data_IF_049344228704
#
_entry.id   IF_049344228704
#
_cell.length_a   1.000
_cell.length_b   1.000
_cell.length_c   1.000
_cell.angle_alpha   90.00
_cell.angle_beta   90.00
_cell.angle_gamma   90.00
#
_symmetry.space_group_name_H-M   'P 1'
#
loop_
_entity.id
_entity.type
_entity.pdbx_description
1 polymer ?
#
# COMPACT_ATOMS: atom_id res chain seq x y z
N UNK A 1 13.23 -21.56 9.67
CA UNK A 1 13.38 -20.57 10.26
C UNK A 1 12.05 -19.77 10.35
N UNK A 2 11.50 -19.58 10.88
CA UNK A 2 10.14 -18.73 10.70
C UNK A 2 10.47 -17.01 10.90
N UNK A 3 10.71 -16.83 9.80
CA UNK A 3 11.00 -14.95 9.73
C UNK A 3 9.76 -14.39 10.67
N UNK A 4 9.79 -13.62 11.62
CA UNK A 4 8.87 -12.55 12.20
C UNK A 4 9.36 -11.33 10.88
N UNK A 5 8.11 -11.03 10.43
CA UNK A 5 8.24 -9.85 9.66
C UNK A 5 8.02 -8.65 10.93
N UNK A 6 8.93 -7.68 11.06
CA UNK A 6 8.55 -6.41 11.58
C UNK A 6 7.82 -5.48 11.25
N UNK A 7 6.91 -4.90 11.70
CA UNK A 7 5.94 -4.16 11.32
C UNK A 7 5.94 -2.59 11.83
N UNK A 8 7.10 -1.37 11.45
CA UNK A 8 7.08 -0.39 11.98
C UNK A 8 5.65 0.53 11.60
N UNK A 9 4.73 0.67 12.67
CA UNK A 9 3.75 1.89 12.99
C UNK A 9 4.12 3.11 12.79
N UNK A 10 4.02 4.09 12.03
CA UNK A 10 4.32 5.52 12.39
C UNK A 10 2.71 6.57 11.86
N UNK A 11 2.71 7.01 13.19
CA UNK A 11 1.55 7.85 13.62
C UNK A 11 1.81 9.10 12.73
N UNK A 12 0.65 9.38 11.43
CA UNK A 12 1.16 10.53 10.56
C UNK A 12 -0.19 11.75 10.85
N UNK A 13 -1.39 11.22 11.83
CA UNK A 13 -2.46 12.65 11.93
C UNK A 13 -3.30 11.68 13.20
N UNK A 14 -3.36 13.10 14.11
CA UNK A 14 -4.49 12.54 14.89
C UNK A 14 -5.34 13.69 15.45
N UNK A 15 -6.41 13.78 15.79
CA UNK A 15 -7.85 14.85 15.23
C UNK A 15 -8.37 13.77 16.99
N UNK A 16 -9.31 14.72 17.44
CA UNK A 16 -10.28 14.16 18.64
C UNK A 16 -11.92 15.17 17.81
N UNK A 17 -12.87 14.51 18.03
CA UNK A 17 -13.96 15.15 17.83
C UNK A 17 -14.59 15.31 16.57
N UNK A 18 -14.27 13.99 15.65
CA UNK A 18 -14.87 13.46 14.57
C UNK A 18 -15.90 12.63 14.45
N UNK A 19 -16.91 13.03 13.55
CA UNK A 19 -18.34 12.64 13.54
C UNK A 19 -18.63 11.39 12.26
N UNK A 20 -19.24 10.77 11.74
CA UNK A 20 -19.46 9.55 11.41
C UNK A 20 -21.48 9.70 11.08
N UNK A 21 -21.44 9.65 9.47
CA UNK A 21 -22.88 9.79 9.05
C UNK A 21 -23.30 8.65 8.12
N UNK A 22 -24.27 8.25 8.02
CA UNK A 22 -25.06 7.72 7.37
C UNK A 22 -24.80 7.94 5.41
N UNK A 23 -24.44 7.21 4.89
CA UNK A 23 -24.39 7.71 3.42
C UNK A 23 -25.27 7.74 2.07
N UNK A 24 -25.74 7.86 1.18
CA UNK A 24 -26.91 6.88 0.55
C UNK A 24 -25.77 6.51 -0.53
N UNK A 25 -26.17 5.15 -0.73
CA UNK A 25 -25.41 4.25 -2.13
C UNK A 25 -25.32 5.45 -3.47
N UNK A 26 -23.97 5.32 -3.79
CA UNK A 26 -24.21 5.58 -5.58
C UNK A 26 -22.67 7.22 -5.12
N UNK A 27 -22.71 8.20 -6.32
CA UNK A 27 -21.88 8.80 -6.39
C UNK A 27 -21.86 10.07 -5.11
N UNK A 28 -20.14 10.30 -5.29
CA UNK A 28 -20.13 11.31 -4.10
C UNK A 28 -20.60 12.44 -4.15
N UNK A 29 -21.24 12.54 -3.27
CA UNK A 29 -22.07 14.07 -3.49
C UNK A 29 -22.87 14.47 -2.10
N UNK A 30 -22.51 15.80 -1.37
CA UNK A 30 -23.01 16.32 -0.05
C UNK A 30 -23.96 16.29 -0.21
N UNK A 31 -24.83 17.32 -1.26
CA UNK A 31 -26.00 17.23 -1.52
C UNK A 31 -26.97 16.00 -0.66
N UNK A 32 -26.76 15.30 -1.46
CA UNK A 32 -27.58 13.75 -1.34
C UNK A 32 -26.62 13.19 0.09
N UNK A 33 -26.09 13.71 1.32
CA UNK A 33 -25.75 13.37 2.68
C UNK A 33 -26.83 14.37 3.37
N UNK A 34 -27.49 13.23 4.22
CA UNK A 34 -28.24 13.68 5.44
C UNK A 34 -27.05 14.13 6.12
N UNK A 35 -27.12 15.60 6.59
CA UNK A 35 -25.98 16.27 7.73
C UNK A 35 -26.76 16.46 9.24
N UNK A 36 -28.02 16.30 9.38
CA UNK A 36 -28.56 16.34 10.71
C UNK A 36 -27.97 15.27 11.48
N UNK A 37 -28.22 16.19 12.77
CA UNK A 37 -27.28 15.11 14.23
C UNK A 37 -28.05 13.55 14.05
N UNK A 38 -29.41 13.53 14.27
CA UNK A 38 -29.64 12.67 14.19
C UNK A 38 -29.54 11.71 13.19
N UNK A 39 -28.74 11.66 11.78
CA UNK A 39 -28.30 10.84 11.12
C UNK A 39 -26.80 10.17 11.13
N UNK A 40 -26.10 11.23 12.64
CA UNK A 40 -24.63 10.84 12.79
C UNK A 40 -24.88 9.17 13.72
N UNK A 41 -23.94 8.14 13.60
CA UNK A 41 -23.81 7.17 13.67
C UNK A 41 -22.93 6.96 14.86
N UNK A 42 -21.86 7.60 14.63
CA UNK A 42 -20.58 7.58 15.64
C UNK A 42 -19.87 8.64 15.75
N UNK A 43 -19.54 9.03 17.12
CA UNK A 43 -18.75 10.31 17.05
C UNK A 43 -17.45 9.82 17.91
N UNK A 44 -16.10 10.38 18.24
CA UNK A 44 -14.82 10.58 18.64
C UNK A 44 -13.60 10.97 18.56
N UNK A 45 -12.46 10.00 18.06
CA UNK A 45 -10.98 10.01 17.56
C UNK A 45 -10.96 9.62 16.77
N UNK A 46 -10.14 10.18 15.79
CA UNK A 46 -8.85 9.19 14.52
C UNK A 46 -7.76 9.54 14.92
N UNK A 47 -7.54 8.55 14.24
CA UNK A 47 -5.82 8.80 13.58
C UNK A 47 -5.64 7.51 12.67
N UNK A 48 -4.55 8.49 11.67
CA UNK A 48 -3.99 7.99 10.54
C UNK A 48 -2.66 7.41 10.69
N UNK A 49 -2.40 6.46 10.28
CA UNK A 49 -1.10 5.35 10.75
C UNK A 49 -0.90 4.86 9.88
N UNK A 50 0.85 5.35 9.45
CA UNK A 50 1.35 4.39 8.32
C UNK A 50 1.80 2.81 8.89
N UNK A 51 2.11 2.12 8.12
CA UNK A 51 3.00 0.79 8.37
C UNK A 51 3.71 0.53 7.22
N UNK A 52 4.82 0.11 7.54
CA UNK A 52 5.81 -0.42 6.72
C UNK A 52 6.44 -1.29 7.07
N UNK A 53 6.30 -2.45 6.46
CA UNK A 53 6.58 -4.03 7.18
C UNK A 53 8.64 -4.23 6.52
N UNK A 54 9.13 -4.50 7.18
CA UNK A 54 10.53 -4.80 7.33
C UNK A 54 10.76 -6.59 7.05
N UNK A 55 11.14 -6.77 5.71
CA UNK A 55 11.41 -7.94 5.58
C UNK A 55 13.04 -8.07 5.56
N UNK A 56 12.98 -8.90 6.76
CA UNK A 56 14.39 -9.16 7.43
C UNK A 56 15.23 -9.97 6.11
N UNK A 57 15.27 -10.34 5.06
CA UNK A 57 16.01 -10.71 4.35
C UNK A 57 15.98 -9.92 2.85
N UNK A 58 16.00 -8.91 2.79
CA UNK A 58 16.44 -8.07 1.55
C UNK A 58 17.60 -6.55 1.66
N UNK A 59 18.69 -6.95 1.71
CA UNK A 59 18.82 -5.24 1.66
C UNK A 59 18.15 -4.01 0.83
N UNK A 60 17.39 -3.68 1.83
CA UNK A 60 16.72 -2.39 0.76
C UNK A 60 17.69 -1.30 0.41
N UNK A 61 18.96 -1.33 0.83
CA UNK A 61 20.00 -0.11 0.28
C UNK A 61 20.81 -0.93 -0.12
N UNK A 62 21.39 -2.33 -0.23
CA UNK A 62 22.80 -2.76 -0.81
C UNK A 62 22.43 -4.23 -1.31
N UNK A 63 22.42 -4.22 -2.61
CA UNK A 63 22.90 -5.01 -3.47
C UNK A 63 23.37 -4.42 -4.85
N UNK A 64 23.76 -3.62 -5.07
CA UNK A 64 25.00 -3.68 -6.67
C UNK A 64 25.67 -5.03 -6.67
N UNK A 65 25.34 -6.27 -7.98
CA UNK A 65 26.14 -7.14 -8.08
C UNK A 65 27.62 -7.16 -7.61
N UNK A 66 27.74 -7.02 -6.21
CA UNK A 66 28.92 -7.92 -5.94
C UNK A 66 29.50 -8.69 -6.22
N UNK A 67 30.19 -9.23 -7.65
CA UNK A 67 30.62 -10.42 -8.42
C UNK A 67 31.71 -11.14 -7.41
N UNK A 68 30.95 -12.31 -6.49
CA UNK A 68 31.40 -12.87 -5.92
C UNK A 68 31.39 -14.43 -6.98
N UNK A 69 32.06 -14.65 -7.98
CA UNK A 69 32.72 -16.08 -8.38
C UNK A 69 32.52 -17.00 -7.78
N UNK A 70 31.42 -17.65 -7.75
CA UNK A 70 31.46 -19.34 -7.41
C UNK A 70 31.28 -20.02 -8.56
N UNK A 71 31.72 -20.65 -8.58
CA UNK A 71 32.46 -21.83 -10.07
C UNK A 71 31.07 -22.70 -9.74
N UNK A 72 30.17 -23.27 -10.82
CA UNK A 72 29.68 -24.38 -10.76
C UNK A 72 28.40 -24.47 -11.56
N UNK A 73 28.44 -24.03 -12.89
CA UNK A 73 27.27 -24.68 -13.87
C UNK A 73 25.91 -24.42 -14.04
N UNK A 74 25.41 -24.10 -15.25
CA UNK A 74 23.75 -24.05 -15.84
C UNK A 74 23.11 -22.68 -15.88
N UNK A 75 23.32 -22.42 -16.95
CA UNK A 75 23.20 -20.98 -17.79
C UNK A 75 21.20 -21.17 -17.18
N UNK A 76 20.91 -20.35 -16.39
CA UNK A 76 19.97 -19.45 -16.37
C UNK A 76 20.30 -18.10 -15.19
N UNK A 77 20.40 -17.00 -16.03
CA UNK A 77 20.47 -16.10 -15.04
C UNK A 77 19.04 -15.82 -14.64
N UNK A 78 19.52 -15.80 -13.31
CA UNK A 78 18.47 -15.48 -12.03
C UNK A 78 18.43 -14.06 -12.21
N UNK A 79 17.36 -13.29 -12.91
CA UNK A 79 17.28 -12.12 -12.94
C UNK A 79 16.31 -12.18 -11.80
N UNK A 80 16.96 -12.07 -10.58
CA UNK A 80 16.35 -11.54 -9.52
C UNK A 80 15.36 -10.32 -9.67
N UNK A 81 14.33 -10.29 -9.65
CA UNK A 81 13.48 -8.56 -10.02
C UNK A 81 13.67 -8.03 -9.05
N UNK A 82 13.68 -6.80 -9.10
CA UNK A 82 13.82 -5.88 -7.93
C UNK A 82 12.33 -6.11 -7.55
N UNK A 83 12.44 -6.06 -5.81
CA UNK A 83 11.90 -6.13 -4.68
C UNK A 83 10.22 -4.68 -4.95
N UNK A 84 9.50 -5.05 -4.56
CA UNK A 84 8.28 -4.56 -4.81
C UNK A 84 8.44 -3.57 -4.07
N UNK A 85 9.04 -2.75 -3.10
CA UNK A 85 9.21 -1.58 -1.56
C UNK A 85 7.80 -1.54 -1.33
N UNK A 86 6.99 -0.67 -2.22
CA UNK A 86 5.02 -0.51 -2.08
C UNK A 86 4.28 -1.72 -1.15
N UNK A 87 5.15 -2.09 -1.68
CA UNK A 87 3.88 -3.69 -1.06
C UNK A 87 3.78 -3.93 0.22
N UNK A 88 5.45 -3.21 1.04
CA UNK A 88 5.41 -3.00 2.81
C UNK A 88 5.10 -1.57 3.07
N UNK A 89 4.87 -0.98 2.49
CA UNK A 89 4.01 0.30 2.39
C UNK A 89 2.43 0.19 2.55
N UNK A 90 1.45 0.93 3.65
CA UNK A 90 0.09 0.85 3.64
C UNK A 90 -0.26 1.77 4.65
N UNK A 91 -1.48 2.70 5.08
CA UNK A 91 -1.71 2.92 5.62
C UNK A 91 -3.54 2.86 6.28
N UNK A 92 -3.97 3.02 7.57
CA UNK A 92 -4.79 3.18 7.98
C UNK A 92 -5.34 4.09 8.55
N UNK A 93 -6.65 4.25 8.66
CA UNK A 93 -7.16 5.36 9.48
C UNK A 93 -8.35 4.36 10.55
N UNK A 94 -7.64 4.65 11.58
CA UNK A 94 -8.53 4.23 12.98
C UNK A 94 -9.10 5.03 13.60
N UNK A 95 -10.91 4.79 13.90
CA UNK A 95 -11.58 5.26 14.35
C UNK A 95 -11.96 4.80 15.61
N UNK A 96 -11.59 5.67 16.84
CA UNK A 96 -11.35 5.26 18.44
C UNK A 96 -12.10 6.06 19.35
N UNK A 97 -12.47 5.31 20.34
CA UNK A 97 -13.08 5.80 21.37
C UNK A 97 -12.12 5.33 22.24
N UNK A 98 -11.50 6.42 23.24
CA UNK A 98 -10.90 6.49 24.83
C UNK A 98 -11.64 6.02 25.61
N UNK A 99 -11.59 4.95 26.38
CA UNK A 99 -12.01 4.36 27.73
C UNK A 99 -11.80 4.50 29.07
N UNK A 100 -11.64 4.54 29.88
CA UNK A 100 -11.49 4.83 31.48
C UNK A 100 -11.71 3.52 31.97
N UNK A 101 -10.65 2.28 31.78
CA UNK A 101 -10.96 1.31 32.78
C UNK A 101 -10.53 1.49 34.10
N UNK A 102 -11.70 1.51 34.92
CA UNK A 102 -11.58 1.84 36.69
C UNK A 102 -10.87 0.68 37.44
N UNK A 103 -9.78 1.15 38.42
CA UNK A 103 -8.63 0.07 38.99
C UNK A 103 -9.90 -1.64 39.67
N UNK A 104 -8.93 -2.23 39.01
CA UNK A 104 -9.34 -3.66 39.63
C UNK A 104 -8.96 -4.00 40.67
N UNK A 105 -9.29 -5.67 41.15
CA UNK A 105 -9.00 -5.63 42.51
C UNK A 105 -6.92 -6.23 41.82
N UNK A 106 -6.25 -5.78 42.43
CA UNK A 106 -4.40 -5.52 42.25
C UNK A 106 -3.88 -4.91 41.63
N UNK A 107 -5.13 -3.62 41.25
CA UNK A 107 -4.30 -2.70 40.25
C UNK A 107 -5.10 -1.28 41.05
N UNK A 108 -4.14 -0.33 41.30
CA UNK A 108 -4.42 1.27 41.98
C UNK A 108 -4.76 2.38 40.61
N UNK A 109 -5.16 1.97 39.58
CA UNK A 109 -4.48 2.57 38.29
C UNK A 109 -5.82 2.73 37.62
N UNK A 110 -6.63 3.90 37.46
CA UNK A 110 -6.85 4.14 36.09
C UNK A 110 -6.25 4.11 34.67
N UNK A 111 -6.66 2.87 34.31
CA UNK A 111 -6.06 2.83 33.04
C UNK A 111 -6.71 3.70 31.93
N UNK A 112 -5.94 4.02 30.91
CA UNK A 112 -6.70 4.65 29.46
C UNK A 112 -6.34 3.58 28.20
N UNK A 113 -7.51 3.37 27.95
CA UNK A 113 -7.93 2.14 26.94
C UNK A 113 -8.62 2.83 25.57
N UNK A 114 -7.19 2.76 24.39
CA UNK A 114 -8.70 3.35 23.67
C UNK A 114 -9.24 2.12 22.67
N UNK A 115 -10.41 2.10 22.59
CA UNK A 115 -11.02 1.50 21.75
C UNK A 115 -11.49 1.64 20.36
N UNK A 116 -10.95 0.47 19.28
CA UNK A 116 -11.36 0.92 17.86
C UNK A 116 -12.74 0.26 17.53
N UNK A 117 -13.22 1.23 17.44
CA UNK A 117 -14.58 1.15 16.48
C UNK A 117 -15.01 0.76 15.00
N UNK A 118 -13.83 1.25 14.11
CA UNK A 118 -13.50 1.10 12.63
C UNK A 118 -12.41 1.41 12.42
N UNK A 119 -11.66 -0.17 11.24
CA UNK A 119 -10.77 0.77 10.35
C UNK A 119 -11.04 0.57 9.24
N UNK A 120 -10.14 1.67 8.02
CA UNK A 120 -9.84 2.04 6.99
C UNK A 120 -8.54 1.69 6.38
N UNK A 121 -8.27 0.98 6.04
CA UNK A 121 -7.59 0.77 5.12
C UNK A 121 -7.02 1.65 3.70
N UNK A 122 -5.97 2.37 3.66
CA UNK A 122 -5.77 3.17 2.37
C UNK A 122 -4.67 2.77 1.30
N UNK A 123 -4.79 2.49 0.10
CA UNK A 123 -3.28 2.58 -0.75
C UNK A 123 -4.30 3.39 -1.90
N UNK A 124 -2.97 4.45 -2.56
CA UNK A 124 -2.97 4.99 -3.67
C UNK A 124 -3.70 4.12 -4.24
N UNK A 125 -4.48 4.82 -5.67
CA UNK A 125 -4.52 4.41 -6.99
C UNK A 125 -3.58 4.61 -8.09
N UNK A 126 -2.82 4.43 -8.68
CA UNK A 126 -1.92 4.75 -9.50
C UNK A 126 -2.79 5.33 -10.67
N UNK A 127 -2.33 6.46 -10.98
CA UNK A 127 -2.93 7.65 -12.02
C UNK A 127 -2.95 7.07 -13.16
N UNK A 128 -1.34 6.14 -13.53
CA UNK A 128 -1.15 5.95 -14.62
C UNK A 128 -0.45 4.60 -14.91
N UNK A 129 -1.30 3.65 -15.23
CA UNK A 129 -1.13 2.26 -15.56
C UNK A 129 -2.38 2.21 -16.76
N UNK A 130 -1.68 2.01 -17.98
CA UNK A 130 -2.18 1.32 -19.04
C UNK A 130 -2.51 -0.01 -19.31
N UNK A 131 -3.56 -0.04 -19.44
CA UNK A 131 -4.40 -1.16 -19.87
C UNK A 131 -3.97 -2.54 -20.00
N UNK A 132 -2.95 -2.53 -20.00
CA UNK A 132 -2.18 -3.80 -20.09
C UNK A 132 -1.38 -4.57 -19.08
N UNK A 133 -1.37 -3.97 -17.64
CA UNK A 133 -0.79 -4.72 -16.46
C UNK A 133 -1.42 -5.30 -15.52
N UNK A 134 -1.67 -6.42 -15.30
CA UNK A 134 -2.56 -7.27 -14.89
C UNK A 134 -2.24 -7.16 -13.10
N UNK A 135 -1.68 -5.90 -12.63
CA UNK A 135 -0.87 -5.40 -11.39
C UNK A 135 -2.32 -4.39 -10.74
N UNK A 136 -3.19 -3.59 -11.91
CA UNK A 136 -4.52 -3.15 -11.34
C UNK A 136 -5.05 -3.87 -9.98
N UNK A 137 -4.90 -4.87 -10.16
CA UNK A 137 -5.92 -5.94 -9.27
C UNK A 137 -5.27 -5.55 -7.83
N UNK A 138 -3.79 -5.51 -7.02
CA UNK A 138 -3.30 -5.23 -5.76
C UNK A 138 -3.76 -4.10 -4.93
N UNK A 139 -4.11 -3.29 -5.87
CA UNK A 139 -3.97 -1.75 -5.25
C UNK A 139 -5.53 -1.42 -4.77
N UNK A 140 -6.50 -2.27 -5.09
CA UNK A 140 -7.84 -1.76 -5.08
C UNK A 140 -8.51 -2.21 -3.56
N UNK A 141 -8.65 -2.01 -2.38
CA UNK A 141 -8.84 -2.07 -1.43
C UNK A 141 -10.62 -2.39 -1.38
N UNK A 142 -11.32 -1.31 -2.10
CA UNK A 142 -12.64 -1.24 -2.27
C UNK A 142 -13.09 -2.27 -3.12
N UNK A 143 -14.32 -2.57 -2.50
CA UNK A 143 -15.47 -3.74 -3.53
C UNK A 143 -15.91 -3.19 -4.91
N UNK A 144 -15.86 -1.61 -4.87
CA UNK A 144 -16.21 -1.65 -6.13
C UNK A 144 -15.07 -0.47 -6.53
N UNK A 145 -13.85 -1.02 -6.14
CA UNK A 145 -12.50 -0.37 -6.79
C UNK A 145 -12.06 1.19 -7.11
N UNK A 146 -12.43 2.02 -6.34
CA UNK A 146 -12.71 3.10 -5.89
C UNK A 146 -11.56 3.32 -4.50
N UNK A 147 -11.06 4.63 -4.68
CA UNK A 147 -10.15 4.91 -3.31
C UNK A 147 -10.95 4.64 -1.68
N UNK A 148 -10.42 4.05 -0.91
CA UNK A 148 -11.33 4.05 -0.14
C UNK A 148 -11.42 5.44 1.02
N UNK A 149 -10.40 6.19 0.81
CA UNK A 149 -10.91 7.78 1.09
C UNK A 149 -10.66 8.57 0.58
N UNK A 150 -11.91 9.12 0.47
CA UNK A 150 -12.35 10.13 -0.91
C UNK A 150 -12.65 11.75 0.16
N UNK A 151 -12.23 13.02 -0.69
CA UNK A 151 -12.37 14.08 -0.19
C UNK A 151 -13.83 14.55 -1.28
N UNK A 152 -15.03 14.97 -0.33
CA UNK A 152 -15.92 15.60 -0.82
C UNK A 152 -15.73 17.30 -2.04
N UNK A 153 -16.24 17.19 -3.20
CA UNK A 153 -15.58 18.38 -3.77
C UNK A 153 -16.76 19.19 -3.78
N UNK A 154 -17.82 19.56 -3.07
CA UNK A 154 -18.38 20.02 -2.56
C UNK A 154 -18.13 21.06 -0.99
N UNK A 155 -17.38 20.28 -0.40
CA UNK A 155 -16.76 20.94 0.83
C UNK A 155 -15.11 20.26 1.40
N UNK A 156 -14.22 20.97 1.62
CA UNK A 156 -12.82 19.93 2.61
C UNK A 156 -13.39 18.84 3.51
N UNK A 157 -14.04 19.73 4.68
CA UNK A 157 -14.47 19.06 5.85
C UNK A 157 -14.98 17.69 5.54
N UNK A 158 -15.67 17.42 4.31
CA UNK A 158 -16.12 15.99 4.48
C UNK A 158 -15.52 15.17 3.41
N UNK A 159 -15.68 13.75 3.99
CA UNK A 159 -14.85 12.50 3.64
C UNK A 159 -15.90 11.63 3.27
N UNK A 160 -16.03 10.42 2.33
CA UNK A 160 -16.05 9.50 2.29
C UNK A 160 -14.98 8.53 2.64
N UNK A 161 -15.75 7.65 3.85
CA UNK A 161 -14.72 6.47 3.83
C UNK A 161 -15.45 5.11 3.92
N UNK A 162 -14.60 4.20 3.16
CA UNK A 162 -15.08 2.62 3.23
C UNK A 162 -14.68 1.72 4.22
N UNK A 163 -15.26 1.86 5.38
CA UNK A 163 -15.00 0.96 6.44
C UNK A 163 -15.33 -0.25 6.72
N UNK A 164 -14.06 -0.69 6.81
CA UNK A 164 -14.07 -2.53 7.00
C UNK A 164 -14.26 -2.79 9.02
N UNK A 165 -15.17 -4.08 8.90
CA UNK A 165 -15.82 -4.06 10.35
C UNK A 165 -14.40 -4.64 11.06
N UNK A 166 -13.95 -3.46 12.47
CA UNK A 166 -12.90 -4.17 12.88
C UNK A 166 -13.08 -5.63 13.49
N UNK A 167 -11.61 -6.57 13.73
CA UNK A 167 -11.56 -7.79 13.62
C UNK A 167 -12.40 -8.91 12.83
N UNK A 168 -12.34 -8.60 11.32
CA UNK A 168 -12.72 -9.00 9.88
C UNK A 168 -11.20 -9.79 9.17
N UNK A 169 -10.26 -9.53 9.90
CA UNK A 169 -9.15 -10.00 9.52
C UNK A 169 -8.68 -9.39 8.04
N UNK A 170 -9.27 -8.51 7.47
CA UNK A 170 -9.09 -7.65 6.38
C UNK A 170 -7.72 -7.00 6.50
N UNK A 171 -6.47 -7.58 6.31
CA UNK A 171 -5.01 -7.26 5.52
C UNK A 171 -5.17 -6.91 4.28
N UNK A 172 -5.47 -6.11 3.71
CA UNK A 172 -5.34 -5.84 1.77
C UNK A 172 -3.81 -6.67 1.42
N UNK A 173 -2.81 -7.13 2.03
CA UNK A 173 -1.48 -7.75 1.92
C UNK A 173 -0.77 -8.73 2.37
N UNK A 174 -1.92 -9.75 3.39
CA UNK A 174 -1.76 -10.78 3.70
C UNK A 174 -1.75 -11.73 3.07
N UNK A 175 -1.04 -11.85 2.22
CA UNK A 175 -0.89 -13.27 0.89
C UNK A 175 0.35 -13.67 1.22
N UNK A 176 1.20 -13.30 2.55
CA UNK A 176 2.59 -14.17 2.63
C UNK A 176 2.37 -14.67 3.89
N UNK A 177 1.21 -15.10 4.93
CA UNK A 177 1.38 -15.55 5.96
C UNK A 177 0.12 -16.99 5.45
N UNK A 178 1.02 -18.04 4.62
CA UNK A 178 0.85 -19.51 4.51
C UNK A 178 -0.92 -19.46 4.67
N UNK A 179 -1.85 -19.64 3.68
CA UNK A 179 -2.97 -20.74 3.58
C UNK A 179 -2.94 -20.23 2.37
N UNK A 180 -3.45 -21.48 1.56
CA UNK A 180 -3.94 -21.82 0.02
C UNK A 180 -5.50 -21.58 -0.09
N UNK A 181 -5.76 -20.37 0.01
CA UNK A 181 -6.68 -19.51 -0.91
C UNK A 181 -6.76 -19.51 -2.45
N UNK A 182 -7.58 -20.33 -2.72
CA UNK A 182 -7.79 -20.60 -4.47
C UNK A 182 -8.77 -19.57 -4.20
N UNK A 183 -8.53 -18.93 -5.81
CA UNK A 183 -8.83 -17.69 -6.16
C UNK A 183 -10.32 -17.29 -6.41
N UNK A 184 -11.40 -18.42 -5.89
CA UNK A 184 -12.67 -18.21 -6.23
C UNK A 184 -13.01 -18.11 -4.79
N UNK A 185 -12.66 -18.04 -3.24
CA UNK A 185 -13.12 -17.62 -1.81
C UNK A 185 -12.49 -16.52 -1.46
N UNK A 186 -12.59 -15.56 -2.44
CA UNK A 186 -12.08 -14.35 -1.61
C UNK A 186 -14.29 -13.54 -1.28
N UNK A 187 -13.96 -14.30 -0.18
CA UNK A 187 -15.45 -13.95 0.17
C UNK A 187 -15.64 -12.35 0.71
N UNK A 188 -16.21 -11.80 -0.23
CA UNK A 188 -15.89 -10.26 -0.07
C UNK A 188 -16.83 -9.93 1.15
N UNK A 189 -15.51 -9.45 1.68
CA UNK A 189 -15.98 -8.81 3.31
C UNK A 189 -16.99 -7.67 2.84
N UNK A 190 -17.57 -7.71 4.04
CA UNK A 190 -18.60 -6.28 4.03
C UNK A 190 -17.83 -4.84 3.94
N UNK A 191 -18.07 -4.29 3.59
CA UNK A 191 -17.27 -3.17 3.63
C UNK A 191 -18.86 -1.92 3.26
N UNK A 192 -18.73 -0.69 4.54
CA UNK A 192 -19.66 0.37 4.71
C UNK A 192 -18.78 1.54 4.14
N UNK A 193 -19.87 2.52 3.01
CA UNK A 193 -19.48 3.71 2.92
C UNK A 193 -19.90 4.38 3.73
N UNK A 194 -19.22 5.62 4.53
CA UNK A 194 -19.35 5.78 5.70
C UNK A 194 -19.38 7.62 4.83
N UNK A 195 -19.73 8.61 5.47
CA UNK A 195 -19.19 10.21 5.33
C UNK A 195 -18.54 10.63 6.68
N UNK A 196 -17.26 10.65 6.71
CA UNK A 196 -16.55 11.49 8.08
C UNK A 196 -16.76 13.00 7.45
N UNK A 197 -16.96 13.64 8.91
CA UNK A 197 -16.93 15.03 9.05
C UNK A 197 -15.60 15.47 10.54
N UNK A 198 -15.06 16.53 9.94
CA UNK A 198 -14.11 17.29 10.78
C UNK A 198 -14.82 18.20 11.81
N UNK A 199 -14.78 18.48 13.32
CA UNK A 199 -15.70 19.91 13.37
C UNK A 199 -14.49 21.04 13.06
N UNK A 200 -13.26 20.77 13.35
CA UNK A 200 -12.55 21.79 13.27
C UNK A 200 -11.66 21.54 11.54
N UNK A 201 -11.81 22.94 10.88
CA UNK A 201 -11.30 23.29 9.44
C UNK A 201 -9.80 22.93 9.54
N UNK A 202 -8.80 23.30 11.06
CA UNK A 202 -7.31 23.02 10.75
C UNK A 202 -7.07 21.90 10.76
N UNK A 203 -8.01 20.81 11.58
CA UNK A 203 -7.93 19.49 11.45
C UNK A 203 -8.11 18.50 10.40
N UNK A 204 -9.23 19.15 9.33
CA UNK A 204 -9.66 19.01 7.64
C UNK A 204 -8.34 18.88 6.73
N UNK A 205 -7.45 20.26 7.03
CA UNK A 205 -6.38 20.58 6.25
C UNK A 205 -5.43 20.01 6.75
N UNK A 206 -5.19 19.43 7.84
CA UNK A 206 -3.90 18.76 8.44
C UNK A 206 -4.12 17.26 8.23
N UNK A 207 -5.12 16.89 8.12
CA UNK A 207 -5.36 15.40 8.17
C UNK A 207 -5.34 15.24 6.09
N UNK A 208 -5.29 16.09 5.32
CA UNK A 208 -5.48 16.25 4.02
C UNK A 208 -4.10 16.49 3.35
N UNK A 209 -3.37 16.73 4.20
CA UNK A 209 -1.67 17.77 4.45
C UNK A 209 -1.16 16.06 4.57
N UNK A 210 -1.24 15.42 5.24
CA UNK A 210 -0.93 13.91 5.78
C UNK A 210 -1.13 12.99 5.11
N UNK A 211 -2.13 12.84 4.73
CA UNK A 211 -3.06 11.96 3.84
C UNK A 211 -1.78 12.36 2.17
N UNK A 212 -1.90 13.62 1.78
CA UNK A 212 -0.88 13.31 0.85
C UNK A 212 0.62 13.23 0.71
N UNK A 213 0.87 13.56 2.00
CA UNK A 213 2.28 13.18 2.23
C UNK A 213 2.52 11.81 2.25
N UNK A 214 1.59 10.89 2.54
CA UNK A 214 1.16 9.65 2.04
C UNK A 214 1.57 9.25 0.88
N UNK A 215 0.43 9.75 0.08
CA UNK A 215 0.39 9.41 -1.20
C UNK A 215 1.51 9.55 -2.02
N UNK A 216 2.41 11.19 -2.13
CA UNK A 216 3.62 11.06 -2.31
C UNK A 216 4.30 10.05 -1.85
N UNK A 217 5.23 9.52 -0.81
CA UNK A 217 5.85 8.39 -0.18
C UNK A 217 5.38 7.06 -1.09
N UNK A 218 4.43 6.99 -1.00
CA UNK A 218 4.25 5.53 -1.85
C UNK A 218 4.00 5.51 -3.26
N UNK A 219 3.79 6.84 -3.50
CA UNK A 219 4.37 7.27 -5.59
C UNK A 219 6.00 7.36 -5.82
N UNK A 220 6.14 7.80 -4.92
CA UNK A 220 8.20 7.73 -4.94
C UNK A 220 8.53 6.03 -4.65
N UNK A 221 7.85 5.44 -4.26
CA UNK A 221 8.46 4.01 -3.80
C UNK A 221 7.59 3.44 -5.32
N UNK A 222 7.02 4.05 -5.85
CA UNK A 222 6.26 2.75 -7.13
C UNK A 222 7.10 3.64 -8.21
N UNK A 223 7.37 4.28 -8.30
CA UNK A 223 8.56 5.43 -9.54
C UNK A 223 9.98 4.95 -9.05
N UNK A 224 10.48 4.39 -8.03
CA UNK A 224 11.74 3.81 -7.99
C UNK A 224 11.80 2.22 -8.49
N UNK A 225 10.75 1.52 -7.87
CA UNK A 225 10.26 0.03 -8.54
C UNK A 225 10.30 -0.04 -10.18
N UNK A 226 9.92 1.32 -10.76
CA UNK A 226 9.62 1.47 -12.30
C UNK A 226 10.89 1.71 -12.77
N UNK A 227 11.76 2.27 -12.25
CA UNK A 227 12.71 2.98 -12.60
C UNK A 227 14.14 1.96 -12.78
N UNK A 228 13.71 0.80 -11.36
CA UNK A 228 14.52 -0.64 -11.40
C UNK A 228 14.60 -1.03 -12.02
N UNK A 229 13.32 -1.37 -13.19
CA UNK A 229 12.61 -2.43 -13.79
C UNK A 229 13.14 -1.83 -14.95
N UNK A 230 13.32 -0.53 -15.41
CA UNK A 230 13.77 -0.13 -16.47
C UNK A 230 15.41 -0.18 -16.43
N UNK A 231 16.15 0.09 -15.48
CA UNK A 231 17.47 -0.20 -15.52
C UNK A 231 17.75 -2.00 -15.98
N UNK A 232 17.27 -2.98 -15.35
CA UNK A 232 17.30 -4.14 -15.18
C UNK A 232 16.91 -4.67 -16.82
N UNK A 233 15.86 -4.04 -17.61
CA UNK A 233 15.77 -4.07 -19.03
C UNK A 233 16.74 -3.91 -19.85
N UNK A 234 17.38 -2.38 -19.52
CA UNK A 234 18.61 -1.63 -20.20
C UNK A 234 19.44 -2.77 -19.69
N UNK A 235 20.17 -3.08 -19.35
CA UNK A 235 20.96 -4.12 -18.61
C UNK A 235 21.09 -5.47 -19.61
N UNK A 236 20.00 -6.08 -19.57
CA UNK A 236 19.57 -6.86 -20.72
C UNK A 236 19.80 -6.54 -22.04
N UNK A 237 19.12 -5.66 -22.31
CA UNK A 237 19.31 -4.91 -23.73
C UNK A 237 20.96 -5.01 -23.81
N UNK A 238 21.59 -4.46 -23.19
CA UNK A 238 22.90 -3.88 -23.87
C UNK A 238 23.75 -5.21 -23.47
N UNK A 239 23.47 -6.14 -22.42
CA UNK A 239 24.15 -7.90 -22.71
C UNK A 239 24.00 -8.32 -24.07
N UNK A 240 22.74 -8.41 -24.54
CA UNK A 240 22.51 -8.79 -26.00
C UNK A 240 23.35 -7.97 -27.09
N UNK A 241 22.86 -6.91 -27.02
CA UNK A 241 23.76 -6.36 -28.28
C UNK A 241 25.45 -6.70 -27.79
N UNK A 242 26.43 -7.43 -26.70
CA UNK A 242 27.94 -7.36 -26.86
C UNK A 242 28.30 -8.83 -27.38
N UNK A 243 27.01 -9.49 -27.19
CA UNK A 243 26.68 -11.08 -27.86
C UNK A 243 26.93 -11.07 -28.85
N UNK A 244 26.27 -10.47 -29.84
CA UNK A 244 25.91 -10.42 -30.93
C UNK A 244 26.87 -9.42 -32.21
N UNK A 245 27.98 -8.60 -31.55
CA UNK A 245 28.88 -7.92 -32.06
C UNK A 245 30.01 -8.63 -32.09
N UNK A 246 29.89 -9.73 -31.02
CA UNK A 246 31.38 -10.61 -30.74
C UNK A 246 30.88 -12.00 -31.65
N UNK A 247 29.79 -12.56 -31.99
CA UNK A 247 29.83 -13.36 -33.56
C UNK A 247 29.42 -12.82 -34.44
N UNK A 248 29.35 -11.38 -34.83
CA UNK A 248 29.99 -10.76 -36.16
C UNK A 248 31.20 -10.69 -36.39
N UNK A 249 31.80 -10.32 -35.33
CA UNK A 249 33.80 -10.34 -35.47
C UNK A 249 34.13 -11.26 -35.67
N UNK A 250 33.27 -12.37 -35.17
CA UNK A 250 33.78 -14.09 -35.34
C UNK A 250 33.68 -14.64 -36.33
N UNK A 251 32.46 -14.52 -37.23
CA UNK A 251 32.19 -14.47 -38.13
C UNK A 251 32.71 -14.13 -39.92
N UNK A 252 33.48 -12.69 -39.05
CA UNK A 252 33.84 -11.77 -40.13
C UNK A 252 35.56 -12.52 -40.22
N UNK A 253 35.73 -12.90 -39.36
CA UNK A 253 37.56 -13.32 -39.37
C UNK A 253 37.54 -14.81 -39.71
N UNK A 254 36.59 -15.86 -39.70
CA UNK A 254 36.73 -17.24 -40.19
C UNK A 254 36.14 -16.86 -41.86
N UNK A 255 35.50 -15.93 -42.22
CA UNK A 255 35.80 -16.00 -43.63
C UNK A 255 36.87 -15.45 -44.29
N UNK A 256 37.54 -14.58 -43.82
CA UNK A 256 39.01 -14.09 -43.90
C UNK A 256 40.03 -15.13 -44.09
N UNK A 257 39.76 -16.34 -42.97
CA UNK A 257 40.66 -17.38 -42.87
C UNK A 257 40.95 -18.79 -44.12
N UNK A 258 39.42 -18.74 -44.37
CA UNK A 258 39.22 -19.81 -45.77
C UNK A 258 39.88 -18.84 -47.10
N UNK A 259 39.56 -17.86 -47.01
CA UNK A 259 39.73 -17.13 -48.39
C UNK A 259 41.54 -17.18 -48.99
N UNK A 260 42.02 -17.26 -47.86
CA UNK A 260 43.68 -17.26 -48.19
C UNK A 260 44.47 -18.65 -48.21
N UNK A 261 43.82 -19.69 -48.51
CA UNK A 261 44.42 -21.45 -48.78
C UNK A 261 44.23 -21.95 -50.02
#
# INVERSE_FOLDING_TARGET
MSYSSEIISTLLFESTNVSVYRIPPGPLSLSKWNLKESNVIWTGSLRLVEQEMIRDNVDLFASFPESQAKEGNENKANLKMPNKPYECLRAKLELYNTVYVPPGVGSLITTKKDVVWAEVWYNPIPELVSAESSIEEYFKIANDGEETIQMTTESAKFYKIIAQIPGSGYHPLCELENISSTKDDKELLVQVALGLKFEETFDTITFSESLNIYKRRFRNFEDQYHYELKVLELEQSSSNITLTDNTKLTMMTMTMTLATL
#
